data_IF_620390588667
#
_entry.id   IF_620390588667
#
_cell.length_a   1.000
_cell.length_b   1.000
_cell.length_c   1.000
_cell.angle_alpha   90.00
_cell.angle_beta   90.00
_cell.angle_gamma   90.00
#
_symmetry.space_group_name_H-M   'P 1'
#
loop_
_entity.id
_entity.type
_entity.pdbx_description
1 polymer ?
#
# COMPACT_ATOMS: atom_id res chain seq x y z
N UNK A 1 5.48 4.87 -11.31
CA UNK A 1 6.35 4.69 -10.06
C UNK A 1 6.74 3.31 -9.95
N UNK A 2 7.46 2.71 -9.97
CA UNK A 2 7.91 1.36 -10.26
C UNK A 2 7.80 0.72 -9.51
N UNK A 3 8.07 -0.92 -9.30
CA UNK A 3 7.26 -1.67 -8.28
C UNK A 3 8.00 -1.76 -7.39
N UNK A 4 9.50 -1.14 -7.58
CA UNK A 4 10.53 -1.28 -6.60
C UNK A 4 10.20 -0.19 -5.41
N UNK A 5 10.12 0.78 -6.03
CA UNK A 5 9.55 2.44 -5.18
C UNK A 5 8.16 1.76 -4.54
N UNK A 6 7.26 1.31 -5.34
CA UNK A 6 6.13 1.09 -4.54
C UNK A 6 5.88 0.12 -2.91
N UNK A 7 7.08 -0.83 -3.48
CA UNK A 7 7.00 -1.76 -2.30
C UNK A 7 7.91 -0.99 -1.13
N UNK A 8 8.43 0.02 -1.42
CA UNK A 8 9.16 0.37 -0.58
C UNK A 8 8.68 1.71 0.22
N UNK A 9 7.77 1.94 -0.87
CA UNK A 9 6.54 3.09 0.29
C UNK A 9 5.96 1.58 1.24
N UNK A 10 5.47 1.07 0.43
CA UNK A 10 4.78 -0.05 1.44
C UNK A 10 5.21 -0.54 2.73
N UNK A 11 6.59 -1.04 2.55
CA UNK A 11 7.54 -1.20 3.49
C UNK A 11 7.75 -0.43 4.49
N UNK A 12 7.76 1.12 4.35
CA UNK A 12 8.08 1.78 4.84
C UNK A 12 6.64 2.53 5.76
N UNK A 13 5.43 2.40 5.32
CA UNK A 13 4.53 2.17 5.68
C UNK A 13 4.22 1.46 6.87
N UNK A 14 4.59 0.53 6.53
CA UNK A 14 4.53 -1.28 7.59
C UNK A 14 5.53 -0.83 9.19
N UNK A 15 7.25 0.29 8.83
CA UNK A 15 7.76 0.27 9.56
C UNK A 15 7.50 1.33 10.46
N UNK A 16 6.67 2.45 9.78
CA UNK A 16 5.68 3.48 10.75
C UNK A 16 4.70 2.95 11.74
N UNK A 17 3.79 2.29 11.14
CA UNK A 17 2.91 1.68 11.81
C UNK A 17 3.86 0.66 13.24
N UNK A 18 4.71 -0.37 13.01
CA UNK A 18 5.12 -0.98 14.15
C UNK A 18 5.41 0.21 14.82
N UNK A 19 6.09 1.18 14.54
CA UNK A 19 6.86 2.41 15.41
C UNK A 19 5.75 3.42 16.54
N UNK A 20 4.79 2.93 15.72
CA UNK A 20 3.85 3.47 16.54
C UNK A 20 2.48 2.42 17.41
N UNK A 21 3.50 0.97 17.10
CA UNK A 21 2.42 0.30 18.28
C UNK A 21 0.90 -0.09 17.59
N UNK A 22 1.01 -0.55 16.30
CA UNK A 22 -0.38 -0.37 15.29
C UNK A 22 -0.81 -2.06 15.57
N UNK A 23 -1.75 -2.39 14.95
CA UNK A 23 -2.08 -3.58 14.93
C UNK A 23 -1.58 -4.49 14.12
N UNK A 24 -0.38 -5.83 14.74
CA UNK A 24 0.23 -6.17 14.23
C UNK A 24 -0.05 -6.62 12.59
N UNK A 25 -1.53 -7.05 12.56
CA UNK A 25 -1.95 -7.37 11.57
C UNK A 25 -1.72 -6.43 10.32
N UNK A 26 -2.03 -5.07 10.31
CA UNK A 26 -2.16 -3.87 9.65
C UNK A 26 -0.36 -4.01 9.37
N UNK A 27 0.64 -4.21 10.32
CA UNK A 27 1.63 -4.15 9.78
C UNK A 27 2.38 -5.20 8.24
N UNK A 28 1.83 -6.89 9.11
CA UNK A 28 1.80 -7.77 8.06
C UNK A 28 1.11 -7.62 6.49
N UNK A 29 -0.23 -6.37 6.84
CA UNK A 29 -0.25 -6.37 5.69
C UNK A 29 0.12 -5.64 4.27
N UNK A 30 0.58 -4.87 4.93
CA UNK A 30 2.01 -4.14 4.54
C UNK A 30 2.89 -5.15 3.97
N UNK A 31 3.41 -5.29 4.73
CA UNK A 31 4.67 -6.64 4.54
C UNK A 31 4.32 -7.06 3.26
N UNK A 32 3.16 -7.90 3.51
CA UNK A 32 2.77 -8.66 2.73
C UNK A 32 2.69 -7.74 0.77
N UNK A 33 1.72 -6.99 0.87
CA UNK A 33 1.33 -6.12 0.04
C UNK A 33 2.96 -6.05 -1.00
N UNK A 34 3.97 -5.43 0.16
CA UNK A 34 5.32 -5.13 -0.48
C UNK A 34 5.27 -6.49 -1.04
N UNK A 35 5.91 -7.29 -0.83
CA UNK A 35 6.56 -8.65 -0.90
C UNK A 35 5.58 -8.98 -2.18
N UNK A 36 4.34 -9.17 -2.16
CA UNK A 36 4.15 -9.34 -3.61
C UNK A 36 4.10 -8.74 -5.16
N UNK A 37 4.39 -7.29 -4.39
CA UNK A 37 4.60 -6.14 -5.54
C UNK A 37 6.30 -6.47 -6.00
N UNK A 38 7.15 -6.85 -5.34
CA UNK A 38 8.31 -7.07 -5.36
C UNK A 38 8.14 -8.27 -6.80
N UNK A 39 7.86 -9.44 -5.87
CA UNK A 39 7.59 -10.44 -7.22
C UNK A 39 6.61 -10.01 -8.08
N UNK A 40 5.92 -9.43 -8.42
CA UNK A 40 5.26 -9.57 -9.93
C UNK A 40 6.55 -9.15 -11.64
N UNK A 41 5.84 -9.76 -12.29
CA UNK A 41 7.16 -9.44 -13.49
C UNK A 41 6.08 -8.65 -13.84
N UNK A 42 5.29 -7.65 -14.25
CA UNK A 42 4.33 -6.47 -14.62
C UNK A 42 4.40 -5.19 -13.23
N UNK A 43 4.17 -4.27 -14.16
CA UNK A 43 4.45 -2.94 -13.17
C UNK A 43 3.16 -2.47 -12.86
N UNK A 44 2.93 -2.81 -11.29
CA UNK A 44 1.35 -2.23 -10.79
C UNK A 44 0.94 -1.31 -11.23
N UNK A 45 2.00 0.25 -12.10
CA UNK A 45 1.11 1.02 -12.20
C UNK A 45 -0.09 0.41 -13.58
N UNK A 46 0.88 -0.16 -14.62
CA UNK A 46 -0.03 -0.88 -15.66
C UNK A 46 -1.19 -1.21 -15.05
N UNK A 47 -0.99 -2.36 -14.26
CA UNK A 47 -2.46 -2.87 -13.85
C UNK A 47 -3.47 -2.11 -13.13
N UNK A 48 -2.93 -0.81 -12.48
CA UNK A 48 -4.27 -0.34 -12.04
C UNK A 48 -4.42 0.63 -12.95
N UNK A 49 -3.92 1.05 -14.37
CA UNK A 49 -3.94 1.73 -15.28
C UNK A 49 -4.97 0.82 -16.24
N UNK A 50 -4.80 -0.02 -16.52
CA UNK A 50 -5.53 -1.13 -17.05
C UNK A 50 -7.01 -1.68 -16.54
N UNK A 51 -6.73 -2.23 -15.33
CA UNK A 51 -8.18 -2.47 -14.64
C UNK A 51 -8.16 -2.65 -13.12
N UNK A 52 -7.60 -1.47 -12.70
CA UNK A 52 -7.67 -0.89 -11.01
C UNK A 52 -7.83 -1.91 -10.27
N UNK A 53 -8.20 -1.47 -9.25
CA UNK A 53 -8.26 -2.43 -7.52
C UNK A 53 -8.74 -3.57 -8.13
N UNK A 54 -9.78 -3.65 -8.73
CA UNK A 54 -10.35 -5.03 -8.90
C UNK A 54 -9.37 -6.35 -9.34
N UNK A 55 -8.09 -5.62 -9.93
CA UNK A 55 -6.91 -6.79 -10.27
C UNK A 55 -6.54 -6.60 -9.92
N UNK A 56 -6.01 -5.74 -8.47
CA UNK A 56 -4.85 -5.73 -7.39
C UNK A 56 -5.73 -6.56 -6.44
N UNK A 57 -6.79 -6.68 -6.22
CA UNK A 57 -7.56 -8.20 -5.48
C UNK A 57 -6.97 -9.28 -5.48
N UNK A 58 -7.04 -9.22 -6.73
CA UNK A 58 -6.56 -10.59 -7.43
C UNK A 58 -5.24 -11.34 -6.84
N UNK A 59 -4.06 -10.39 -6.50
CA UNK A 59 -2.81 -10.85 -5.94
C UNK A 59 -2.79 -11.12 -4.94
N UNK A 60 -1.81 -11.91 -4.59
CA UNK A 60 -1.76 -12.75 -3.08
C UNK A 60 -1.70 -11.56 -2.05
N UNK A 61 -2.22 -11.71 -1.50
CA UNK A 61 -2.01 -11.06 -0.04
C UNK A 61 -2.43 -9.54 -0.03
N UNK A 62 -3.30 -9.15 -1.39
CA UNK A 62 -3.68 -7.79 -1.27
C UNK A 62 -5.39 -8.20 -1.38
N UNK A 63 -5.88 -7.51 -0.25
CA UNK A 63 -7.20 -7.50 0.21
C UNK A 63 -8.04 -6.27 -0.15
N UNK A 64 -8.99 -5.91 -0.12
CA UNK A 64 -9.51 -4.87 -0.59
C UNK A 64 -9.15 -3.47 -0.11
N UNK A 65 -8.91 -3.59 1.17
CA UNK A 65 -8.38 -2.32 1.40
C UNK A 65 -7.05 -1.92 1.65
N UNK A 66 -5.91 -3.13 1.12
CA UNK A 66 -4.83 -2.58 0.52
C UNK A 66 -4.97 -2.60 -1.07
N UNK A 67 -5.66 -2.99 -1.77
CA UNK A 67 -6.01 -2.51 -3.39
C UNK A 67 -6.22 -0.98 -3.19
N UNK A 68 -7.13 -1.10 -2.52
CA UNK A 68 -7.30 0.60 -2.25
C UNK A 68 -6.21 1.75 -2.29
N UNK A 69 -5.48 1.26 -1.15
CA UNK A 69 -4.00 2.38 -0.70
C UNK A 69 -3.05 2.18 -1.68
N UNK A 70 -3.11 0.67 -2.70
CA UNK A 70 -2.16 0.74 -3.62
C UNK A 70 -2.48 1.82 -4.98
N UNK A 71 -3.81 1.52 -5.24
CA UNK A 71 -4.82 2.34 -5.80
C UNK A 71 -3.63 3.88 -6.03
N UNK A 72 -4.43 4.23 -4.65
CA UNK A 72 -4.36 5.65 -4.14
C UNK A 72 -2.45 6.33 -3.95
N UNK A 73 -1.87 5.10 -3.84
CA UNK A 73 -0.41 5.64 -3.76
C UNK A 73 0.09 5.25 -5.22
N UNK A 74 -0.31 5.24 -5.91
CA UNK A 74 -0.02 5.32 -8.06
C UNK A 74 -0.54 6.51 -8.60
N UNK A 75 -1.58 6.72 -7.94
CA UNK A 75 -2.05 7.83 -8.61
C UNK A 75 -1.22 8.96 -7.76
N UNK A 76 -1.23 9.11 -6.97
CA UNK A 76 -1.19 10.35 -5.89
C UNK A 76 0.17 10.48 -5.57
N UNK A 77 0.76 9.55 -5.46
CA UNK A 77 2.15 8.95 -4.44
C UNK A 77 2.77 8.97 -3.36
N UNK A 78 1.17 9.30 -2.23
CA UNK A 78 1.15 8.82 -1.41
C UNK A 78 -0.06 7.86 -0.72
N UNK A 79 0.18 7.45 0.63
CA UNK A 79 -0.72 6.54 1.02
C UNK A 79 -1.60 7.13 2.01
N UNK A 80 -2.94 6.93 1.39
CA UNK A 80 -4.30 7.38 2.16
C UNK A 80 -4.20 7.17 3.78
N UNK A 81 -3.93 6.46 4.17
CA UNK A 81 -3.49 6.39 6.00
C UNK A 81 -2.47 6.91 6.39
N UNK A 82 -1.44 7.75 5.67
CA UNK A 82 -0.75 9.18 5.96
C UNK A 82 -1.59 10.42 6.45
N UNK A 83 -2.45 10.07 5.81
CA UNK A 83 -3.21 11.57 5.56
C UNK A 83 -4.18 11.50 6.14
N UNK A 84 -4.94 10.35 6.90
CA UNK A 84 -5.77 10.01 7.95
C UNK A 84 -5.57 10.45 9.40
N UNK A 85 -3.63 9.48 9.54
CA UNK A 85 -3.15 10.09 10.49
C UNK A 85 -2.59 11.69 10.99
N UNK A 86 -2.42 12.73 9.78
CA UNK A 86 -2.74 13.97 9.54
C UNK A 86 -3.74 14.37 10.30
N UNK A 87 -4.49 14.25 9.61
CA UNK A 87 -5.90 14.50 10.01
C UNK A 87 -6.42 14.30 11.74
N UNK A 88 -6.14 13.62 11.79
CA UNK A 88 -6.09 13.10 13.49
C UNK A 88 -5.38 14.21 14.07
N UNK A 89 -3.98 14.48 13.94
CA UNK A 89 -3.07 14.90 14.72
C UNK A 89 -3.99 16.49 14.98
N UNK A 90 -4.20 16.86 13.51
CA UNK A 90 -4.49 18.36 13.71
C UNK A 90 -5.91 18.70 14.17
N UNK A 91 -6.78 17.85 14.47
CA UNK A 91 -8.04 17.89 15.29
C UNK A 91 -7.73 17.56 16.95
N UNK A 92 -6.59 17.43 17.32
CA UNK A 92 -6.17 17.30 19.05
C UNK A 92 -5.74 18.80 18.75
#
# INVERSE_FOLDING_TARGET
MDNRTIACRLFGAAHSLEQEHANFYRVQAYRRAAETVLGLDEPVEDIVNHAGRKALKKLPGIGVKMAAKIETLVRTGEIAKVKEDNKMLTSV
#
